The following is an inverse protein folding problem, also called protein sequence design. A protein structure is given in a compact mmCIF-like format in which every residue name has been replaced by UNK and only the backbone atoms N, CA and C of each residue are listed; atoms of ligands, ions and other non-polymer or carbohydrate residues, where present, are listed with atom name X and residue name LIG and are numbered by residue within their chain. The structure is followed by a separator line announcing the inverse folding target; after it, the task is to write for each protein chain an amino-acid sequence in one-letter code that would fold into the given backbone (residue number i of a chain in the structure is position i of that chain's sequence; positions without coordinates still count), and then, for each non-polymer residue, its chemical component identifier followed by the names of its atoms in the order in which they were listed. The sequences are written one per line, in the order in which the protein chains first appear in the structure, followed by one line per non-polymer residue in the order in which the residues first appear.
data_IF_028798164994
#
_entry.id   IF_028798164994
#
_cell.length_a   1.000
_cell.length_b   1.000
_cell.length_c   1.000
_cell.angle_alpha   90.00
_cell.angle_beta   90.00
_cell.angle_gamma   90.00
#
_symmetry.space_group_name_H-M   'P 1'
#
loop_
_entity.id
_entity.type
_entity.pdbx_description
1 polymer ?
#
# COMPACT_ATOMS: atom_id res chain seq x y z
N UNK A 1 1.47 18.81 3.73
CA UNK A 1 1.00 17.38 3.68
C UNK A 1 2.07 16.42 3.93
N UNK A 2 1.35 15.23 4.02
CA UNK A 2 2.56 13.98 4.19
C UNK A 2 2.88 13.22 3.20
N UNK A 3 4.57 12.86 3.35
CA UNK A 3 4.95 11.75 2.00
C UNK A 3 3.91 11.54 1.52
N UNK A 4 3.30 10.77 2.03
CA UNK A 4 3.11 9.95 1.04
C UNK A 4 1.64 10.00 0.19
N UNK A 5 1.21 11.82 0.64
CA UNK A 5 0.12 12.07 0.27
C UNK A 5 0.82 12.93 -1.13
N UNK A 6 1.96 13.43 -1.25
CA UNK A 6 3.31 13.89 -1.80
C UNK A 6 3.29 12.92 -2.79
N UNK A 7 3.56 12.14 -2.72
CA UNK A 7 3.73 10.70 -3.47
C UNK A 7 2.66 10.73 -4.56
N UNK A 8 1.08 10.27 -4.15
CA UNK A 8 0.00 9.99 -4.37
C UNK A 8 0.00 11.62 -5.45
N UNK A 9 -0.06 12.40 -5.26
CA UNK A 9 -0.36 14.15 -6.44
C UNK A 9 0.99 13.55 -7.32
N UNK A 10 2.03 13.11 -7.24
CA UNK A 10 3.06 13.28 -8.00
C UNK A 10 2.64 12.15 -9.20
N UNK A 11 1.93 10.96 -8.33
CA UNK A 11 1.46 9.89 -9.22
C UNK A 11 0.44 10.27 -10.00
N UNK A 12 -0.37 11.01 -9.95
CA UNK A 12 -1.44 11.57 -10.85
C UNK A 12 -0.82 12.59 -11.82
N UNK A 13 -0.18 13.56 -11.51
CA UNK A 13 0.59 14.64 -12.17
C UNK A 13 1.43 13.56 -13.51
N UNK A 14 1.93 12.92 -13.44
CA UNK A 14 2.45 11.90 -14.27
C UNK A 14 1.74 11.45 -15.50
N UNK A 15 0.24 11.43 -15.09
CA UNK A 15 -0.36 11.32 -15.95
C UNK A 15 -1.67 12.23 -16.50
N UNK A 16 -0.95 12.93 -16.09
CA UNK A 16 -1.58 14.30 -16.89
C UNK A 16 -1.08 15.37 -17.23
N UNK A 17 0.06 14.78 -17.67
CA UNK A 17 1.14 15.46 -18.88
C UNK A 17 0.37 14.95 -20.39
N UNK A 18 0.45 16.54 -20.86
CA UNK A 18 0.03 16.12 -22.52
C UNK A 18 0.18 14.69 -23.10
N UNK A 19 1.45 14.68 -23.46
CA UNK A 19 1.47 13.26 -23.96
C UNK A 19 2.44 12.38 -22.82
N UNK A 20 2.02 11.30 -21.78
CA UNK A 20 2.79 10.58 -21.21
C UNK A 20 3.71 9.90 -21.91
N UNK A 21 4.40 9.82 -21.52
CA UNK A 21 5.88 8.52 -22.46
C UNK A 21 6.09 7.09 -21.17
N UNK A 22 6.31 6.48 -21.87
CA UNK A 22 6.35 5.19 -21.33
C UNK A 22 7.02 5.00 -19.89
N UNK A 23 8.58 6.48 -19.51
CA UNK A 23 8.69 6.46 -18.43
C UNK A 23 7.56 6.82 -17.48
N UNK A 24 6.73 8.08 -17.70
CA UNK A 24 5.80 8.56 -17.24
C UNK A 24 5.07 7.65 -16.57
N UNK A 25 4.19 6.58 -17.85
CA UNK A 25 3.36 6.13 -17.19
C UNK A 25 3.96 4.85 -16.20
N UNK A 26 5.22 4.10 -16.34
CA UNK A 26 5.59 3.39 -15.70
C UNK A 26 5.97 3.87 -14.25
N UNK A 27 6.37 5.30 -14.01
CA UNK A 27 6.77 6.31 -12.80
C UNK A 27 5.57 6.43 -12.08
N UNK A 28 4.22 6.47 -12.85
CA UNK A 28 3.06 6.59 -12.26
C UNK A 28 2.30 5.27 -11.21
N UNK A 29 2.77 4.46 -11.89
CA UNK A 29 2.33 3.03 -11.37
C UNK A 29 3.22 2.89 -10.29
N UNK A 30 4.66 3.05 -10.60
CA UNK A 30 5.52 2.67 -8.95
C UNK A 30 5.06 3.73 -7.75
N UNK A 31 5.38 4.82 -8.39
CA UNK A 31 4.79 6.31 -7.23
C UNK A 31 3.94 5.90 -5.99
N UNK A 32 2.97 5.69 -7.11
CA UNK A 32 1.32 5.02 -6.21
C UNK A 32 1.86 4.13 -5.38
N UNK A 33 2.20 2.75 -5.99
CA UNK A 33 2.83 1.71 -5.00
C UNK A 33 3.48 2.32 -4.03
N UNK A 34 4.41 3.25 -3.94
CA UNK A 34 5.40 3.74 -2.71
C UNK A 34 4.32 4.55 -1.70
N UNK A 35 3.24 5.51 -2.69
CA UNK A 35 2.57 6.37 -1.78
C UNK A 35 1.73 5.24 -0.80
N UNK A 36 1.09 4.03 -0.93
CA UNK A 36 0.64 3.05 -0.16
C UNK A 36 1.81 2.57 1.09
N UNK A 37 2.79 2.44 0.72
CA UNK A 37 3.71 1.37 1.13
C UNK A 37 4.18 2.27 2.37
N UNK A 38 4.33 4.17 1.82
CA UNK A 38 4.75 5.12 3.11
C UNK A 38 3.48 5.50 3.78
N UNK A 39 2.24 5.65 3.34
CA UNK A 39 1.37 5.50 4.48
C UNK A 39 1.09 4.35 5.48
N UNK A 40 1.25 2.94 4.89
CA UNK A 40 1.03 1.60 5.59
C UNK A 40 2.41 2.35 7.03
N UNK A 41 3.95 2.60 6.36
CA UNK A 41 4.66 2.99 7.38
C UNK A 41 4.06 4.38 8.25
N UNK A 42 3.87 5.12 8.03
CA UNK A 42 3.40 6.43 8.52
C UNK A 42 2.79 5.69 9.61
N UNK A 43 1.26 4.87 9.19
CA UNK A 43 0.12 4.83 10.54
C UNK A 43 0.91 3.63 11.23
N UNK A 44 1.65 3.13 10.90
CA UNK A 44 2.44 2.14 11.80
C UNK A 44 3.13 3.08 12.67
N UNK A 45 4.41 3.95 12.46
CA UNK A 45 5.06 4.46 13.70
C UNK A 45 4.30 5.51 14.04
N UNK A 46 3.34 5.77 13.75
CA UNK A 46 1.90 7.41 14.75
C UNK A 46 1.73 6.45 15.80
N UNK A 47 1.96 4.83 16.05
CA UNK A 47 1.27 3.92 17.21
C UNK A 47 2.78 4.38 18.28
N UNK A 48 3.95 4.62 17.96
CA UNK A 48 4.60 4.73 18.56
C UNK A 48 4.90 6.47 19.14
N UNK A 49 5.15 6.43 21.07
CA UNK A 49 5.26 7.61 21.46
C UNK A 49 6.04 8.10 21.58
N UNK A 50 7.46 7.95 21.26
CA UNK A 50 8.65 8.89 20.96
C UNK A 50 9.13 9.31 19.88
N UNK A 51 8.84 10.55 19.20
CA UNK A 51 8.81 10.60 17.98
C UNK A 51 9.95 10.80 17.30
N UNK A 52 11.32 10.92 18.51
CA UNK A 52 12.11 11.07 17.72
C UNK A 52 13.23 9.48 17.41
N UNK A 53 12.28 8.29 17.61
CA UNK A 53 12.82 7.14 17.50
C UNK A 53 11.36 6.77 16.56
N UNK A 54 10.69 7.66 15.60
CA UNK A 54 9.87 6.93 14.48
C UNK A 54 10.19 6.77 13.21
N UNK A 55 11.22 7.64 13.07
CA UNK A 55 12.21 8.22 11.37
C UNK A 55 12.95 6.58 11.42
N UNK A 56 13.73 6.38 12.56
CA UNK A 56 14.45 4.93 12.48
C UNK A 56 13.35 3.76 12.76
N UNK A 57 12.75 3.24 12.96
CA UNK A 57 11.47 2.28 13.13
C UNK A 57 10.65 2.31 11.91
N UNK A 58 10.64 3.28 11.49
CA UNK A 58 9.97 3.54 9.91
C UNK A 58 11.27 2.60 8.89
N UNK A 59 12.17 2.63 9.18
CA UNK A 59 13.20 2.04 8.17
C UNK A 59 13.52 0.71 8.74
N UNK A 60 12.85 -0.03 9.40
CA UNK A 60 12.45 -1.60 9.80
C UNK A 60 11.61 -2.44 8.72
N UNK A 61 11.31 -1.09 8.10
CA UNK A 61 9.96 -2.19 7.33
C UNK A 61 10.89 -2.57 5.82
N UNK A 62 10.04 -3.72 5.42
CA UNK A 62 10.46 -4.63 4.27
C UNK A 62 9.43 -4.84 3.56
N UNK A 63 9.89 -4.78 2.20
CA UNK A 63 8.29 -4.87 1.37
C UNK A 63 7.91 -5.94 0.94
N UNK A 64 8.89 -6.88 1.04
CA UNK A 64 8.84 -8.52 1.17
C UNK A 64 7.84 -8.97 2.07
N UNK A 65 8.19 -8.78 3.65
CA UNK A 65 7.88 -8.74 4.96
C UNK A 65 6.70 -8.51 4.70
N UNK A 66 5.92 -7.90 3.96
CA UNK A 66 5.11 -6.75 4.51
C UNK A 66 4.22 -7.45 3.52
N UNK A 67 4.74 -7.72 2.56
CA UNK A 67 3.69 -8.53 0.98
C UNK A 67 3.19 -10.07 1.83
N UNK A 68 3.99 -10.22 2.17
CA UNK A 68 3.92 -11.67 3.01
C UNK A 68 2.79 -11.65 4.00
N UNK A 69 2.43 -10.55 4.95
CA UNK A 69 1.93 -10.02 5.76
C UNK A 69 0.47 -9.94 5.08
N UNK A 70 0.38 -9.37 4.45
CA UNK A 70 -0.31 -8.93 3.78
C UNK A 70 -1.41 -10.10 2.68
N UNK A 71 -0.90 -10.80 2.24
CA UNK A 71 -1.03 -11.86 1.65
C UNK A 71 -1.90 -12.81 2.69
N UNK A 72 -1.06 -13.18 3.81
CA UNK A 72 -1.88 -14.03 4.78
C UNK A 72 -3.13 -13.59 5.57
N UNK A 73 -3.09 -12.21 5.77
CA UNK A 73 -4.67 -11.79 5.92
C UNK A 73 -5.61 -11.93 5.05
N UNK A 74 -5.42 -11.96 3.33
CA UNK A 74 -5.99 -12.27 2.24
C UNK A 74 -6.58 -13.72 2.28
N UNK A 75 -5.96 -14.47 2.20
CA UNK A 75 -6.19 -16.02 2.64
C UNK A 75 -6.74 -16.51 3.49
N UNK A 76 -6.25 -15.76 5.38
CA UNK A 76 -7.08 -16.19 6.55
C UNK A 76 -8.19 -15.94 6.83
N UNK A 77 -9.01 -17.15 7.25
CA UNK A 77 -10.07 -17.06 7.77
C UNK A 77 -10.21 -17.26 9.02
N UNK A 78 -9.62 -17.08 10.04
CA UNK A 78 -9.30 -16.51 12.02
C UNK A 78 -9.79 -15.10 11.63
N UNK A 79 -10.11 -13.86 10.90
CA UNK A 79 -10.51 -12.97 10.96
C UNK A 79 -12.22 -12.83 11.38
N UNK A 80 -12.59 -14.01 10.52
CA UNK A 80 -14.25 -14.07 10.22
C UNK A 80 -14.49 -15.44 11.63
N UNK A 81 -13.57 -15.74 12.04
CA UNK A 81 -14.10 -16.75 13.27
C UNK A 81 -13.98 -15.99 14.35
N UNK A 82 -13.19 -14.78 14.64
CA UNK A 82 -13.37 -13.28 15.78
C UNK A 82 -14.76 -12.54 15.97
N UNK A 83 -15.31 -13.10 14.82
CA UNK A 83 -16.86 -12.40 15.07
C UNK A 83 -16.55 -10.64 14.63
N UNK A 84 -15.56 -10.63 13.68
CA UNK A 84 -15.56 -9.28 13.46
C UNK A 84 -16.38 -8.86 12.14
N UNK A 85 -16.89 -7.99 11.84
CA UNK A 85 -17.99 -7.12 10.98
C UNK A 85 -17.56 -7.56 9.67
N UNK A 86 -18.48 -7.88 8.76
CA UNK A 86 -17.59 -8.47 7.40
C UNK A 86 -17.21 -7.33 6.34
N UNK A 87 -18.62 -5.97 6.69
CA UNK A 87 -17.91 -5.19 5.75
C UNK A 87 -16.34 -4.22 6.35
N UNK A 88 -15.72 -4.60 7.39
CA UNK A 88 -14.66 -3.99 7.79
C UNK A 88 -13.68 -5.09 7.66
N UNK A 89 -13.95 -6.39 7.49
CA UNK A 89 -13.44 -7.22 6.76
C UNK A 89 -12.72 -6.90 5.23
N UNK A 90 -13.87 -6.82 4.51
CA UNK A 90 -13.43 -6.75 3.24
C UNK A 90 -12.74 -5.35 2.92
N UNK A 91 -13.02 -4.31 3.57
CA UNK A 91 -12.67 -2.97 3.36
C UNK A 91 -10.89 -3.29 3.93
N UNK A 92 -10.45 -3.63 4.59
CA UNK A 92 -9.32 -4.16 4.99
C UNK A 92 -8.35 -4.90 4.22
N UNK A 93 -9.09 -6.44 3.53
CA UNK A 93 -9.05 -7.16 2.69
C UNK A 93 -8.37 -6.22 1.74
N UNK A 94 -9.19 -5.21 0.58
CA UNK A 94 -8.96 -4.25 -0.61
C UNK A 94 -8.07 -3.67 -0.21
N UNK A 95 -7.77 -3.15 0.53
CA UNK A 95 -6.41 -2.54 1.09
C UNK A 95 -5.03 -3.36 0.80
N UNK A 96 -5.42 -4.42 1.36
CA UNK A 96 -4.36 -5.66 1.49
C UNK A 96 -4.05 -6.48 0.02
N UNK A 97 -5.36 -6.60 -0.31
CA UNK A 97 -4.93 -6.36 -1.76
C UNK A 97 -4.32 -5.67 -3.04
N UNK A 98 -4.74 -4.17 -2.97
CA UNK A 98 -4.07 -3.43 -3.80
C UNK A 98 -2.68 -3.42 -3.81
N UNK A 99 -2.17 -3.52 -2.29
CA UNK A 99 -0.69 -3.42 -1.81
C UNK A 99 0.24 -4.77 -2.41
N UNK A 100 -0.34 -6.05 -2.40
CA UNK A 100 -0.12 -7.00 -3.36
C UNK A 100 -0.18 -6.69 -4.58
N UNK A 101 -0.63 -6.49 -5.40
CA UNK A 101 -1.13 -6.57 -6.42
C UNK A 101 0.06 -5.18 -6.92
N UNK A 102 0.03 -4.09 -5.95
CA UNK A 102 0.67 -3.05 -7.19
C UNK A 102 2.39 -3.58 -6.34
N UNK A 103 2.90 -3.81 -5.47
CA UNK A 103 4.05 -4.44 -5.33
C UNK A 103 4.40 -5.31 -6.60
N UNK A 104 3.78 -6.21 -7.11
CA UNK A 104 4.27 -7.08 -8.07
C UNK A 104 4.45 -6.28 -9.44
N UNK A 105 3.05 -5.72 -9.86
CA UNK A 105 3.09 -4.46 -10.61
C UNK A 105 4.50 -3.28 -10.81
N UNK A 106 4.76 -3.00 -9.57
CA UNK A 106 6.15 -2.34 -9.48
C UNK A 106 7.56 -2.44 -9.84
N UNK A 107 7.64 -4.67 -9.54
CA UNK A 107 8.34 -4.96 -9.53
C UNK A 107 8.70 -4.98 -11.33
N UNK A 108 7.33 -5.66 -12.22
CA UNK A 108 7.40 -5.19 -13.75
C UNK A 108 7.89 -4.11 -14.26
N UNK A 109 7.20 -2.93 -13.86
CA UNK A 109 7.81 -1.73 -14.08
C UNK A 109 8.93 -1.22 -13.87
N UNK A 110 9.34 -1.45 -12.94
CA UNK A 110 10.86 -0.97 -13.03
C UNK A 110 11.89 -1.98 -13.43
N UNK A 111 11.78 -3.50 -13.74
CA UNK A 111 12.62 -4.21 -14.21
C UNK A 111 12.66 -4.98 -15.56
N UNK A 112 11.40 -4.94 -15.90
CA UNK A 112 10.80 -5.58 -17.01
C UNK A 112 10.39 -4.58 -18.69
N UNK A 113 11.69 -4.28 -19.08
CA UNK A 113 11.63 -3.17 -20.35
C UNK A 113 11.06 -4.06 -21.71
N UNK A 114 10.85 -5.20 -21.79
CA UNK A 114 9.75 -5.30 -22.96
C UNK A 114 8.18 -5.51 -22.39
N UNK A 115 7.73 -5.00 -21.57
CA UNK A 115 6.36 -4.50 -21.61
C UNK A 115 6.34 -2.91 -21.96
N UNK A 116 5.45 -2.91 -22.50
CA UNK A 116 5.15 -1.26 -22.75
C UNK A 116 3.66 -1.64 -22.10
N UNK A 117 3.56 -0.33 -21.09
CA UNK A 117 2.58 0.11 -20.11
C UNK A 117 1.66 0.99 -21.31
N UNK A 118 0.46 0.96 -20.85
CA UNK A 118 -0.52 1.88 -21.53
C UNK A 118 -0.96 3.12 -20.77
N UNK A 119 -1.70 3.96 -20.98
CA UNK A 119 -2.32 5.27 -20.29
C UNK A 119 -3.35 4.33 -18.84
N UNK A 120 -4.39 3.69 -19.67
CA UNK A 120 -5.26 2.86 -18.63
C UNK A 120 -4.73 2.04 -17.92
N UNK A 121 -3.58 1.04 -17.91
CA UNK A 121 -3.03 0.55 -16.94
C UNK A 121 -2.56 1.08 -15.54
N UNK A 122 -1.72 2.02 -16.10
CA UNK A 122 -1.15 3.41 -15.18
C UNK A 122 -2.58 3.87 -14.56
N UNK A 123 -3.27 4.36 -14.77
CA UNK A 123 -4.16 5.68 -14.38
C UNK A 123 -5.30 4.53 -13.43
N UNK A 124 -5.34 3.13 -13.85
CA UNK A 124 -5.53 1.90 -12.76
C UNK A 124 -5.38 1.66 -11.72
N UNK A 125 -3.62 2.08 -11.93
CA UNK A 125 -2.75 1.31 -10.30
C UNK A 125 -2.62 2.54 -9.61
N UNK A 126 -2.84 4.29 -9.98
CA UNK A 126 -3.40 5.22 -9.62
C UNK A 126 -4.64 5.23 -8.64
N UNK A 127 -5.80 5.12 -9.15
CA UNK A 127 -6.93 4.86 -8.71
C UNK A 127 -7.26 3.98 -7.78
N UNK A 128 -6.36 2.68 -7.68
CA UNK A 128 -6.33 1.96 -6.94
C UNK A 128 -6.19 2.10 -5.40
N UNK A 129 -5.18 2.85 -5.41
CA UNK A 129 -4.12 3.67 -4.23
C UNK A 129 -5.42 4.76 -4.25
N UNK A 130 -5.67 5.42 -4.62
CA UNK A 130 -5.88 6.78 -4.04
C UNK A 130 -7.87 6.17 -3.54
N UNK A 131 -8.29 4.97 -4.14
CA UNK A 131 -9.69 4.38 -3.41
C UNK A 131 -8.75 3.48 -1.92
N UNK A 132 -7.61 3.12 -2.07
CA UNK A 132 -7.00 2.57 -0.75
C UNK A 132 -6.88 3.36 0.35
N UNK A 133 -6.51 4.33 0.27
CA UNK A 133 -5.93 5.72 0.93
C UNK A 133 -7.71 6.02 1.52
N UNK A 134 -9.01 6.39 0.98
CA UNK A 134 -10.54 6.88 1.60
C UNK A 134 -10.15 5.55 2.70
N UNK A 135 -10.77 4.14 1.90
CA UNK A 135 -10.84 3.08 2.55
C UNK A 135 -9.82 3.08 4.02
N UNK A 136 -8.38 3.46 3.83
CA UNK A 136 -7.93 3.08 4.98
C UNK A 136 -8.24 4.54 6.02
N UNK A 137 -8.40 5.42 5.59
CA UNK A 137 -9.13 6.37 6.28
C UNK A 137 -10.34 6.29 7.36
N UNK A 138 -11.05 5.48 6.75
CA UNK A 138 -12.43 5.21 7.66
C UNK A 138 -12.48 3.45 8.30
N UNK A 139 -10.96 3.05 8.04
CA UNK A 139 -11.11 1.81 9.19
C UNK A 139 -9.66 2.38 9.72
N UNK A 140 -8.93 2.70 9.71
CA UNK A 140 -7.99 2.95 10.35
C UNK A 140 -7.62 3.10 11.73
N UNK A 141 -8.68 3.11 12.29
CA UNK A 141 -9.17 3.02 14.52
C UNK A 141 -9.28 1.40 14.53
N UNK A 142 -9.53 0.86 13.84
CA UNK A 142 -10.91 -0.45 14.31
C UNK A 142 -9.55 -1.70 14.36
N UNK A 143 -10.00 -2.20 15.25
CA UNK A 143 -8.60 -3.19 15.87
C UNK A 143 -7.92 -4.05 14.99
N UNK A 144 -8.86 -4.33 14.12
CA UNK A 144 -8.58 -5.49 13.11
C UNK A 144 -7.36 -4.83 12.01
N UNK A 145 -7.67 -3.64 11.69
CA UNK A 145 -6.95 -2.71 10.63
C UNK A 145 -5.97 -2.33 11.52
N UNK A 146 -5.60 -2.18 13.15
CA UNK A 146 -4.28 -2.10 13.52
C UNK A 146 -3.42 -3.26 14.33
N UNK A 147 -4.23 -4.27 13.99
CA UNK A 147 -3.13 -5.55 14.26
C UNK A 147 -2.86 -6.13 12.96
N UNK A 148 -3.45 -5.44 11.47
CA UNK A 148 -2.94 -5.68 10.74
C UNK A 148 -1.46 -4.69 10.76
N UNK A 149 -1.19 -3.54 10.90
CA UNK A 149 -0.59 -2.85 11.02
C UNK A 149 0.99 -3.44 11.84
N UNK A 150 0.46 -4.19 12.90
CA UNK A 150 1.32 -5.18 13.53
C UNK A 150 2.33 -6.14 12.85
N UNK A 151 1.34 -6.73 12.31
CA UNK A 151 1.70 -7.85 11.33
C UNK A 151 2.84 -7.51 10.61
N UNK A 152 2.48 -6.22 10.15
CA UNK A 152 3.65 -5.79 8.68
C UNK A 152 4.90 -6.18 8.91
N UNK A 153 5.60 -5.88 10.43
CA UNK A 153 6.57 -6.08 10.75
C UNK A 153 6.96 -7.33 11.66
N UNK A 154 5.98 -8.11 11.81
CA UNK A 154 6.33 -9.57 12.56
C UNK A 154 6.48 -10.88 11.48
N UNK A 155 7.80 -11.04 11.20
CA UNK A 155 8.04 -12.35 10.95
C UNK A 155 7.39 -13.74 11.84
N UNK A 156 6.74 -14.67 10.84
CA UNK A 156 6.06 -15.75 11.54
C UNK A 156 6.99 -16.15 12.43
N UNK A 157 7.02 -16.93 13.11
CA UNK A 157 7.73 -18.03 14.27
C UNK A 157 7.92 -19.59 13.57
N UNK A 158 8.62 -19.59 12.86
CA UNK A 158 8.86 -21.27 12.37
C UNK A 158 8.42 -22.27 13.51
#
# INVERSE_FOLDING_TARGET
MAYHDDLLTQAGELLHKNEPNQADLRRAGSTAYYALFHLLISETTLNWSRDSSRDAFGRMFDHGLMKKASRRLLTSSDILSKGEDLSLVKKLKTVAQAFVQLQDRRHIADYHNGIRWTHTESLLEVTTVRQAFLIWASIRNENITQEYLVSLLIKPRE
#
